data_IF_532304759880
#
_entry.id   IF_532304759880
#
_cell.length_a   1.000
_cell.length_b   1.000
_cell.length_c   1.000
_cell.angle_alpha   90.00
_cell.angle_beta   90.00
_cell.angle_gamma   90.00
#
_symmetry.space_group_name_H-M   'P 1'
#
loop_
_entity.id
_entity.type
_entity.pdbx_description
1 polymer ?
#
# COMPACT_ATOMS: atom_id res chain seq x y z
N UNK A 1 -23.87 -11.22 -14.03
CA UNK A 1 -23.39 -11.95 -12.82
C UNK A 1 -21.95 -12.30 -13.02
N UNK A 2 -20.89 -10.87 -11.91
CA UNK A 2 -19.68 -10.39 -12.15
C UNK A 2 -19.25 -11.63 -11.26
N UNK A 3 -18.36 -12.53 -11.93
CA UNK A 3 -17.52 -13.23 -11.13
C UNK A 3 -16.23 -12.17 -10.61
N UNK A 4 -16.46 -12.38 -9.38
CA UNK A 4 -15.76 -11.76 -8.32
C UNK A 4 -14.48 -12.48 -8.74
N UNK A 5 -13.22 -11.26 -8.85
CA UNK A 5 -12.02 -11.86 -8.85
C UNK A 5 -11.24 -12.80 -7.37
N UNK A 6 -11.03 -14.05 -7.85
CA UNK A 6 -11.06 -14.86 -6.15
C UNK A 6 -10.24 -13.98 -5.19
N UNK A 7 -9.32 -12.87 -5.04
CA UNK A 7 -8.33 -11.94 -4.42
C UNK A 7 -9.49 -10.79 -3.43
N UNK A 8 -10.72 -10.59 -4.25
CA UNK A 8 -11.89 -9.57 -3.50
C UNK A 8 -12.39 -10.58 -2.41
N UNK A 9 -13.04 -11.69 -3.06
CA UNK A 9 -14.13 -12.22 -1.96
C UNK A 9 -13.20 -12.82 -0.70
N UNK A 10 -12.13 -12.94 -0.92
CA UNK A 10 -11.53 -13.45 0.71
C UNK A 10 -10.83 -12.15 1.34
N UNK A 11 -10.44 -10.92 0.77
CA UNK A 11 -10.36 -9.88 1.73
C UNK A 11 -11.53 -9.22 1.95
N UNK A 12 -13.09 -9.48 1.51
CA UNK A 12 -14.36 -9.15 2.35
C UNK A 12 -14.37 -10.00 3.79
N UNK A 13 -14.40 -11.00 4.04
CA UNK A 13 -13.85 -11.78 4.65
C UNK A 13 -12.35 -11.54 5.71
N UNK A 14 -12.17 -10.80 5.69
CA UNK A 14 -10.69 -10.72 6.31
C UNK A 14 -11.09 -9.43 6.91
N UNK A 15 -11.34 -8.39 6.00
CA UNK A 15 -11.51 -6.88 6.34
C UNK A 15 -11.54 -6.80 8.09
N UNK A 16 -12.32 -7.10 8.96
CA UNK A 16 -12.16 -6.63 10.95
C UNK A 16 -10.60 -7.30 11.16
N UNK A 17 -9.80 -8.46 10.47
CA UNK A 17 -8.90 -8.37 10.63
C UNK A 17 -7.92 -8.24 10.45
N UNK A 18 -7.81 -7.49 9.27
CA UNK A 18 -6.15 -7.17 8.55
C UNK A 18 -5.56 -6.76 9.39
N UNK A 19 -5.93 -5.52 9.79
CA UNK A 19 -4.91 -4.51 11.05
C UNK A 19 -4.01 -5.48 11.32
N UNK A 20 -5.21 -6.27 12.08
CA UNK A 20 -4.41 -7.58 13.39
C UNK A 20 -3.22 -8.94 12.78
N UNK A 21 -3.74 -9.30 11.16
CA UNK A 21 -2.70 -9.93 10.52
C UNK A 21 -1.91 -9.01 10.24
N UNK A 22 -1.76 -7.65 9.84
CA UNK A 22 -0.45 -6.67 9.97
C UNK A 22 0.45 -6.79 10.86
N UNK A 23 -0.47 -6.42 12.10
CA UNK A 23 0.58 -6.45 13.25
C UNK A 23 0.97 -7.76 14.07
N UNK A 24 0.46 -8.93 13.54
CA UNK A 24 1.36 -9.73 14.45
C UNK A 24 2.23 -10.31 12.58
N UNK A 25 2.11 -10.11 11.62
CA UNK A 25 3.35 -9.92 10.72
C UNK A 25 4.38 -9.12 10.38
N UNK A 26 4.36 -7.88 10.82
CA UNK A 26 5.21 -7.16 11.45
C UNK A 26 5.91 -6.79 12.88
N UNK A 27 5.54 -7.54 13.98
CA UNK A 27 5.90 -7.49 14.99
C UNK A 27 4.95 -5.92 15.76
N UNK A 28 3.93 -5.63 15.23
CA UNK A 28 3.53 -3.89 15.73
C UNK A 28 4.32 -3.22 14.92
N UNK A 29 5.16 -3.27 14.21
CA UNK A 29 6.09 -2.17 13.87
C UNK A 29 5.70 -1.31 12.32
N UNK A 30 4.36 -2.08 11.51
CA UNK A 30 3.58 -1.43 10.39
C UNK A 30 3.31 0.07 10.77
N UNK A 31 3.05 0.58 12.07
CA UNK A 31 2.90 2.40 12.09
C UNK A 31 3.67 2.76 12.44
N UNK A 32 5.04 2.07 12.64
CA UNK A 32 6.28 3.24 12.56
C UNK A 32 6.68 3.36 11.27
N UNK A 33 6.29 1.83 10.32
CA UNK A 33 6.59 2.12 8.99
C UNK A 33 6.14 3.03 8.21
N UNK A 34 4.16 2.69 8.08
CA UNK A 34 3.60 3.95 7.75
C UNK A 34 3.81 5.34 8.07
N UNK A 35 4.55 5.66 9.02
CA UNK A 35 4.85 6.87 9.89
C UNK A 35 6.20 7.39 9.08
N UNK A 36 7.38 6.39 9.12
CA UNK A 36 8.18 6.49 8.34
C UNK A 36 8.19 7.09 6.89
N UNK A 37 7.06 6.07 6.16
CA UNK A 37 6.70 6.33 4.72
C UNK A 37 6.05 7.45 4.69
N UNK A 38 5.00 8.55 5.02
CA UNK A 38 4.05 9.85 5.35
C UNK A 38 5.69 10.83 5.18
N UNK A 39 6.63 10.81 5.94
CA UNK A 39 7.58 11.71 6.52
C UNK A 39 8.39 11.35 5.51
N UNK A 40 8.99 10.44 4.71
CA UNK A 40 9.65 10.46 3.07
C UNK A 40 9.02 10.89 2.15
N UNK A 41 7.31 10.67 2.06
CA UNK A 41 7.08 11.30 0.93
C UNK A 41 6.65 13.15 1.03
N UNK A 42 7.41 13.64 1.88
CA UNK A 42 7.12 15.10 2.43
C UNK A 42 6.40 15.64 1.56
N UNK A 43 5.09 15.17 1.88
CA UNK A 43 3.57 16.46 1.90
C UNK A 43 3.57 17.91 1.46
N UNK A 44 3.67 19.03 0.68
CA UNK A 44 3.27 20.27 1.12
C UNK A 44 1.85 20.46 1.33
N UNK A 45 1.51 21.23 2.33
CA UNK A 45 -0.12 21.66 2.69
C UNK A 45 -0.53 22.04 1.24
N UNK A 46 -1.65 21.88 0.80
CA UNK A 46 -2.57 21.49 -0.29
C UNK A 46 -2.72 20.61 -1.21
N UNK A 47 -1.56 19.90 -1.24
CA UNK A 47 -1.39 18.45 -1.78
C UNK A 47 -2.66 17.83 -1.94
N UNK A 48 -2.85 16.89 -3.33
CA UNK A 48 -3.79 16.21 -3.50
C UNK A 48 -3.01 14.55 -3.38
N UNK A 49 -3.35 13.94 -2.59
CA UNK A 49 -2.57 12.59 -2.72
C UNK A 49 -3.63 11.52 -3.10
N UNK A 50 -3.41 10.33 -3.19
CA UNK A 50 -3.89 9.15 -4.29
C UNK A 50 -3.15 8.03 -3.33
N UNK A 51 -4.32 7.30 -2.68
CA UNK A 51 -3.72 5.97 -1.38
C UNK A 51 -4.59 5.13 -2.24
N UNK A 52 -3.98 4.32 -3.24
CA UNK A 52 -4.02 3.31 -3.82
C UNK A 52 -4.02 1.96 -3.25
N UNK A 53 -5.44 1.06 -3.31
CA UNK A 53 -5.47 -0.05 -2.52
C UNK A 53 -5.44 0.33 -1.01
N UNK A 54 -5.89 1.55 -0.77
CA UNK A 54 -5.93 2.22 0.32
C UNK A 54 -6.89 1.22 1.49
N UNK A 55 -7.49 0.57 1.59
CA UNK A 55 -8.32 -0.66 2.36
C UNK A 55 -8.84 0.77 3.73
N UNK A 56 -8.84 0.15 4.68
CA UNK A 56 -8.99 0.72 6.23
C UNK A 56 -8.81 2.62 5.57
N UNK A 57 -7.63 2.85 4.72
CA UNK A 57 -7.36 4.08 5.00
C UNK A 57 -6.17 4.64 6.34
N UNK A 58 -5.63 3.49 6.53
CA UNK A 58 -4.32 4.05 7.41
C UNK A 58 -3.81 4.91 6.88
N UNK A 59 -3.17 5.01 5.81
CA UNK A 59 -2.23 5.88 5.20
C UNK A 59 -2.72 7.14 4.88
N UNK A 60 -3.76 7.40 4.08
CA UNK A 60 -4.53 8.16 4.00
C UNK A 60 -4.79 9.32 5.50
N UNK A 61 -5.69 8.38 6.40
CA UNK A 61 -5.47 9.09 7.71
C UNK A 61 -4.43 10.16 8.30
N UNK A 62 -3.03 8.66 8.29
CA UNK A 62 -1.80 9.52 9.14
C UNK A 62 -1.15 10.62 7.87
N UNK A 63 -1.86 10.79 6.86
CA UNK A 63 -1.53 11.69 5.63
C UNK A 63 -1.56 13.36 6.22
N UNK A 64 -3.40 13.06 6.10
CA UNK A 64 -4.59 13.83 6.48
C UNK A 64 -3.50 15.44 7.24
N UNK A 65 -3.10 15.45 8.31
CA UNK A 65 -2.49 16.33 9.07
C UNK A 65 -1.02 17.23 8.50
N UNK A 66 -0.59 16.55 7.68
CA UNK A 66 0.75 17.11 6.88
C UNK A 66 0.32 18.00 5.48
N UNK A 67 -0.76 17.81 4.74
CA UNK A 67 -1.56 18.03 3.84
C UNK A 67 -2.43 19.32 3.81
N UNK A 68 -2.32 19.78 5.31
CA UNK A 68 -3.39 20.79 5.73
C UNK A 68 -4.71 21.08 5.20
N UNK A 69 -4.85 22.78 5.14
CA UNK A 69 -5.69 22.99 4.76
C UNK A 69 -5.25 23.55 3.01
N UNK A 70 -6.84 22.63 2.27
CA UNK A 70 -6.54 22.77 0.54
C UNK A 70 -6.28 21.53 0.07
N UNK A 71 -5.86 20.85 0.83
CA UNK A 71 -5.09 19.43 0.82
C UNK A 71 -6.28 18.59 0.59
N UNK A 72 -6.22 16.97 -0.17
CA UNK A 72 -7.28 16.40 0.13
C UNK A 72 -6.75 14.51 -0.27
N UNK A 73 -6.97 13.94 0.26
CA UNK A 73 -6.61 12.29 0.19
C UNK A 73 -7.79 11.99 -0.87
N UNK A 74 -7.31 11.05 -1.45
CA UNK A 74 -8.35 10.04 -2.22
C UNK A 74 -7.82 8.82 -2.01
N UNK A 75 -8.90 7.82 -1.02
CA UNK A 75 -8.69 6.75 -1.28
C UNK A 75 -9.55 5.44 -1.75
N UNK A 76 -8.67 5.11 -2.50
CA UNK A 76 -8.49 4.27 -3.94
C UNK A 76 -9.00 2.95 -3.92
N UNK A 77 -9.72 1.79 -3.83
CA UNK A 77 -9.84 0.45 -3.60
C UNK A 77 -11.00 -0.01 -4.26
N UNK A 78 -10.83 -1.35 -4.47
CA UNK A 78 -11.65 -2.04 -5.15
C UNK A 78 -12.64 -2.63 -4.25
N UNK A 79 -11.86 -2.80 -2.86
CA UNK A 79 -13.13 -3.42 -1.29
C UNK A 79 -13.97 -2.07 -0.78
N UNK A 80 -15.12 -2.08 -1.48
CA UNK A 80 -15.92 -1.04 -0.63
C UNK A 80 -15.88 -1.54 0.64
N UNK A 81 -15.99 -2.90 1.24
CA UNK A 81 -16.23 -3.42 3.06
C UNK A 81 -15.20 -2.55 3.59
N UNK A 82 -13.56 -2.76 3.12
CA UNK A 82 -12.49 -2.06 3.99
C UNK A 82 -12.77 -0.36 3.79
N UNK A 83 -12.96 -0.09 2.75
CA UNK A 83 -13.29 1.70 2.96
C UNK A 83 -14.62 2.01 3.46
N UNK A 84 -15.83 1.02 4.07
CA UNK A 84 -16.42 1.29 4.80
C UNK A 84 -16.34 1.52 5.90
N UNK A 85 -15.34 -0.03 6.42
CA UNK A 85 -14.91 -0.14 7.92
C UNK A 85 -14.05 1.18 8.18
N UNK A 86 -12.97 1.39 7.46
CA UNK A 86 -12.51 2.34 7.90
C UNK A 86 -12.98 3.44 8.21
N UNK A 87 -13.72 4.05 7.02
CA UNK A 87 -14.33 5.51 6.95
C UNK A 87 -15.54 5.42 8.53
N UNK A 88 -15.90 4.20 8.72
CA UNK A 88 -17.15 4.28 10.21
C UNK A 88 -15.88 4.07 11.30
N UNK A 89 -14.66 4.34 11.39
CA UNK A 89 -14.12 4.41 13.00
C UNK A 89 -14.34 5.70 13.40
N UNK A 90 -13.61 5.86 14.18
CA UNK A 90 -14.27 7.14 15.43
C UNK A 90 -12.79 8.30 15.29
N UNK A 91 -11.90 7.42 15.48
CA UNK A 91 -10.59 7.84 14.90
C UNK A 91 -10.40 8.63 13.66
N UNK A 92 -11.10 8.32 12.61
CA UNK A 92 -11.40 8.44 11.02
C UNK A 92 -12.11 9.95 10.60
N UNK A 93 -13.33 9.93 11.89
CA UNK A 93 -14.07 11.02 11.84
C UNK A 93 -13.19 12.66 11.68
N UNK A 94 -12.50 12.81 12.38
CA UNK A 94 -11.96 14.28 12.52
C UNK A 94 -11.68 14.94 11.18
N UNK A 95 -11.16 14.00 10.35
CA UNK A 95 -10.51 14.27 8.29
C UNK A 95 -11.20 13.96 7.74
N UNK A 96 -12.64 13.85 7.99
CA UNK A 96 -13.88 14.04 7.47
C UNK A 96 -13.88 14.87 5.92
N UNK A 97 -13.33 16.43 6.57
CA UNK A 97 -13.76 17.17 5.32
C UNK A 97 -12.64 17.17 3.94
N UNK A 98 -11.10 16.28 4.17
CA UNK A 98 -10.44 16.36 3.58
C UNK A 98 -10.08 14.91 2.66
N UNK A 99 -10.67 13.81 3.37
CA UNK A 99 -10.76 12.38 2.82
C UNK A 99 -11.92 12.18 2.01
N UNK A 100 -11.57 11.93 0.94
CA UNK A 100 -12.40 11.07 -0.15
C UNK A 100 -12.36 9.42 -0.98
N UNK A 101 -13.05 8.82 -0.77
CA UNK A 101 -13.11 7.38 -1.17
C UNK A 101 -13.39 7.04 -2.29
N UNK A 102 -13.29 6.24 -3.08
CA UNK A 102 -13.30 6.16 -4.51
C UNK A 102 -12.88 4.44 -4.64
N UNK A 103 -14.63 3.54 -5.33
CA UNK A 103 -14.61 2.43 -5.24
C UNK A 103 -14.03 2.19 -6.78
N UNK A 104 -12.79 1.63 -6.88
CA UNK A 104 -12.26 0.88 -8.26
C UNK A 104 -10.99 0.20 -8.60
N UNK A 105 -10.81 -0.29 -9.53
CA UNK A 105 -9.83 -1.15 -9.77
C UNK A 105 -8.13 -0.41 -10.29
N UNK A 106 -7.29 -0.65 -9.52
CA UNK A 106 -5.69 -0.18 -9.06
C UNK A 106 -4.88 -0.18 -10.60
N UNK A 107 -5.59 -1.07 -11.73
CA UNK A 107 -4.82 -1.62 -12.99
C UNK A 107 -5.50 -0.47 -13.86
N UNK A 108 -6.90 0.24 -13.53
CA UNK A 108 -7.53 1.08 -14.40
C UNK A 108 -8.04 1.99 -13.77
N UNK A 109 -6.94 3.16 -13.08
CA UNK A 109 -7.96 4.10 -12.20
C UNK A 109 -8.89 5.02 -12.80
N UNK A 110 -10.16 5.33 -12.40
CA UNK A 110 -10.75 5.82 -13.01
C UNK A 110 -10.57 7.54 -12.59
N UNK A 111 -9.85 8.03 -12.86
CA UNK A 111 -8.96 9.46 -12.42
C UNK A 111 -8.46 9.96 -14.14
N UNK A 112 -8.49 11.16 -13.97
CA UNK A 112 -7.89 12.00 -15.10
C UNK A 112 -6.53 11.76 -14.86
N UNK A 113 -5.39 12.16 -16.18
CA UNK A 113 -3.82 12.06 -16.15
C UNK A 113 -4.01 13.50 -15.18
N UNK A 114 -2.50 13.68 -14.96
CA UNK A 114 -1.60 14.78 -14.02
C UNK A 114 -2.72 15.34 -13.12
N UNK A 115 -3.07 14.50 -12.50
CA UNK A 115 -4.21 15.45 -10.98
C UNK A 115 -3.40 15.28 -9.86
N UNK A 116 -2.44 14.42 -9.70
CA UNK A 116 -2.14 14.26 -8.00
C UNK A 116 -0.64 14.61 -7.80
N UNK A 117 -0.45 15.49 -6.70
CA UNK A 117 0.79 15.37 -6.52
C UNK A 117 1.68 14.57 -6.02
N UNK A 118 0.68 13.24 -5.06
CA UNK A 118 1.28 12.20 -4.88
C UNK A 118 0.72 10.76 -5.54
N UNK A 119 0.95 10.10 -5.15
CA UNK A 119 0.66 8.73 -5.12
C UNK A 119 0.86 7.65 -4.13
N UNK A 120 0.55 6.92 -3.18
CA UNK A 120 0.90 6.23 -1.71
C UNK A 120 0.27 4.50 -2.50
N UNK A 121 1.06 3.91 -2.47
CA UNK A 121 0.34 2.56 -1.90
C UNK A 121 1.13 1.37 -0.82
N UNK A 122 0.20 1.09 0.38
CA UNK A 122 1.01 0.45 1.42
C UNK A 122 -0.09 -1.03 1.08
N UNK A 123 1.08 -2.28 1.45
CA UNK A 123 1.00 -3.25 1.94
C UNK A 123 -0.68 -3.75 0.83
N UNK A 124 -0.53 -3.57 -0.42
CA UNK A 124 -1.91 -3.57 -1.49
C UNK A 124 -1.34 -3.78 -2.77
N UNK A 125 -0.10 -3.16 -3.49
CA UNK A 125 0.22 -3.80 -4.91
C UNK A 125 0.54 -4.88 -4.67
N UNK A 126 0.92 -6.00 -3.89
CA UNK A 126 0.78 -7.37 -4.27
C UNK A 126 -0.24 -8.35 -4.56
N UNK A 127 -1.20 -7.56 -4.38
CA UNK A 127 -2.57 -8.29 -4.46
C UNK A 127 -2.72 -7.74 -6.09
N UNK A 128 -2.07 -7.06 -6.76
CA UNK A 128 -2.90 -6.73 -8.20
C UNK A 128 -2.53 -8.08 -9.30
N UNK A 129 -3.29 -8.44 -10.16
CA UNK A 129 -2.90 -9.52 -11.04
C UNK A 129 -1.56 -9.06 -12.12
N UNK A 130 -2.02 -7.64 -12.17
CA UNK A 130 -1.03 -6.74 -13.09
C UNK A 130 -0.02 -5.78 -12.46
N UNK A 131 0.31 -5.93 -11.65
CA UNK A 131 1.62 -4.84 -10.87
C UNK A 131 2.21 -3.55 -11.50
N UNK A 132 2.89 -4.07 -12.67
CA UNK A 132 3.24 -3.04 -13.28
C UNK A 132 2.40 -2.03 -14.32
N UNK A 133 0.84 -2.59 -14.32
CA UNK A 133 -0.02 -2.01 -14.62
C UNK A 133 -0.89 -0.70 -13.88
N UNK A 134 -0.67 -1.54 -12.43
CA UNK A 134 -1.21 -0.17 -11.62
C UNK A 134 -0.20 0.50 -10.99
N UNK A 135 1.34 0.02 -11.46
CA UNK A 135 2.24 1.17 -11.37
C UNK A 135 1.92 2.28 -12.65
N UNK A 136 2.09 1.74 -13.32
CA UNK A 136 1.60 2.57 -14.96
C UNK A 136 0.31 3.96 -14.96
N UNK A 137 -0.85 2.88 -14.48
CA UNK A 137 -2.00 4.02 -14.07
C UNK A 137 -1.61 4.71 -12.74
N UNK A 138 -0.63 4.70 -11.95
CA UNK A 138 -0.37 5.63 -10.53
C UNK A 138 0.88 6.84 -11.38
N UNK A 139 1.70 6.31 -12.33
CA UNK A 139 2.32 7.29 -13.47
C UNK A 139 1.48 8.44 -14.46
N UNK A 140 0.67 7.91 -14.64
CA UNK A 140 -0.58 8.39 -15.70
C UNK A 140 -1.29 9.70 -14.69
N UNK A 141 -1.79 9.24 -14.19
CA UNK A 141 -2.44 9.95 -12.97
C UNK A 141 -1.78 11.46 -12.05
N UNK A 142 -0.09 10.71 -11.69
CA UNK A 142 0.58 12.00 -11.34
C UNK A 142 0.75 13.13 -12.34
N UNK A 143 0.78 14.38 -11.69
CA UNK A 143 1.51 15.65 -12.18
C UNK A 143 2.61 15.02 -12.59
N UNK A 144 3.30 15.69 -13.88
CA UNK A 144 4.95 15.96 -13.57
C UNK A 144 5.19 15.82 -12.53
N UNK A 145 6.37 16.31 -11.64
CA UNK A 145 7.48 16.25 -10.83
C UNK A 145 6.59 15.89 -9.44
N UNK A 146 5.22 14.90 -9.88
CA UNK A 146 4.43 13.79 -8.69
C UNK A 146 5.60 12.78 -8.60
N UNK A 147 4.93 12.24 -6.67
CA UNK A 147 6.19 11.67 -6.40
C UNK A 147 5.19 10.37 -6.26
N UNK A 148 5.85 8.59 -6.60
CA UNK A 148 4.79 7.54 -6.09
C UNK A 148 5.89 7.51 -4.71
N UNK A 149 5.05 6.29 -4.22
CA UNK A 149 5.74 5.78 -2.52
C UNK A 149 5.06 4.66 -2.71
N UNK A 150 5.49 3.43 -2.98
CA UNK A 150 5.27 1.84 -2.55
C UNK A 150 6.07 1.29 -0.78
N UNK A 151 4.73 0.98 0.10
CA UNK A 151 5.25 0.52 1.35
C UNK A 151 4.82 -0.72 1.15
N UNK A 152 5.86 -2.17 0.84
CA UNK A 152 5.37 -3.49 0.96
C UNK A 152 6.22 -4.55 1.78
N UNK A 153 6.24 -5.22 2.36
CA UNK A 153 6.62 -5.98 3.15
C UNK A 153 7.45 -6.81 1.60
N UNK A 154 8.66 -7.12 2.54
CA UNK A 154 9.91 -8.26 1.43
C UNK A 154 10.68 -9.02 2.71
N UNK A 155 11.59 -9.61 1.80
CA UNK A 155 12.37 -10.91 2.44
C UNK A 155 13.69 -9.85 3.86
N UNK A 156 13.50 -10.39 4.91
CA UNK A 156 14.94 -10.19 5.87
C UNK A 156 16.17 -10.02 4.86
N UNK A 157 16.87 -9.08 4.97
CA UNK A 157 18.32 -9.52 4.22
C UNK A 157 19.56 -10.24 5.18
N UNK A 158 19.67 -10.28 6.51
CA UNK A 158 20.04 -10.98 7.38
C UNK A 158 19.81 -12.90 7.47
N UNK A 159 20.65 -13.74 6.99
CA UNK A 159 20.46 -15.32 6.86
C UNK A 159 19.79 -15.57 8.13
N UNK A 160 20.28 -15.20 9.25
CA UNK A 160 20.05 -15.73 10.61
C UNK A 160 18.88 -15.24 10.50
N UNK A 161 18.26 -13.70 10.46
CA UNK A 161 16.98 -13.01 10.78
C UNK A 161 16.04 -13.87 9.97
N UNK A 162 16.03 -13.96 8.65
CA UNK A 162 15.40 -14.54 7.31
C UNK A 162 15.17 -15.86 7.66
N UNK A 163 16.29 -16.59 8.57
CA UNK A 163 15.53 -18.40 8.94
C UNK A 163 14.31 -18.21 10.39
N UNK A 164 14.60 -17.24 11.05
CA UNK A 164 14.27 -17.30 12.03
C UNK A 164 12.52 -16.34 12.02
N UNK A 165 12.56 -15.29 10.95
CA UNK A 165 11.39 -15.13 9.99
C UNK A 165 10.10 -15.55 9.43
N UNK A 166 11.25 -16.70 8.48
CA UNK A 166 10.51 -17.53 7.85
C UNK A 166 9.61 -18.82 9.11
N UNK A 167 10.99 -18.74 10.24
CA UNK A 167 10.00 -20.09 10.84
C UNK A 167 8.47 -19.14 11.74
N UNK A 168 8.88 -18.51 12.27
CA UNK A 168 7.71 -17.73 12.85
C UNK A 168 6.36 -17.75 11.46
N UNK A 169 6.68 -17.24 10.55
CA UNK A 169 5.64 -16.75 9.22
C UNK A 169 5.13 -18.02 9.18
N UNK A 170 5.72 -19.61 8.79
CA UNK A 170 5.33 -20.60 8.33
C UNK A 170 4.61 -21.18 9.81
N UNK A 171 5.40 -21.57 10.90
CA UNK A 171 4.50 -22.01 11.84
C UNK A 171 4.08 -21.29 13.30
N UNK A 172 4.18 -20.00 13.25
CA UNK A 172 3.86 -19.07 14.60
C UNK A 172 2.76 -18.69 13.64
N UNK A 173 2.96 -18.00 13.22
CA UNK A 173 1.81 -16.88 12.27
C UNK A 173 0.40 -18.02 12.18
N UNK A 174 0.30 -18.85 11.13
CA UNK A 174 -0.41 -19.76 11.09
C UNK A 174 -1.49 -20.33 12.23
N UNK A 175 -0.71 -20.87 13.35
CA UNK A 175 -1.38 -21.04 14.20
C UNK A 175 -2.25 -20.08 15.11
N UNK A 176 -1.09 -19.21 15.34
CA UNK A 176 -2.39 -17.71 15.94
C UNK A 176 -3.10 -17.18 15.33
N UNK A 177 -2.80 -17.13 14.23
CA UNK A 177 -4.35 -17.02 12.76
C UNK A 177 -5.72 -17.73 13.10
N UNK A 178 -5.27 -19.30 13.38
CA UNK A 178 -6.72 -20.51 13.34
C UNK A 178 -6.96 -19.91 15.04
N UNK A 179 -6.42 -19.16 16.00
CA UNK A 179 -7.04 -19.43 17.61
C UNK A 179 -7.07 -17.87 17.46
N UNK A 180 -6.84 -16.64 16.89
CA UNK A 180 -7.21 -15.69 17.91
C UNK A 180 -8.05 -14.65 16.10
N UNK A 181 -8.04 -15.39 15.11
CA UNK A 181 -8.57 -14.80 13.90
C UNK A 181 -9.44 -15.64 13.01
N UNK A 182 -9.83 -16.78 13.30
CA UNK A 182 -10.28 -18.24 12.60
C UNK A 182 -10.19 -18.65 11.06
N UNK A 183 -8.92 -17.97 10.70
CA UNK A 183 -8.42 -17.75 9.51
C UNK A 183 -7.12 -18.18 9.25
N UNK A 184 -6.38 -19.74 9.42
CA UNK A 184 -5.05 -20.27 8.93
C UNK A 184 -4.77 -19.77 7.81
N UNK A 185 -5.86 -19.72 6.86
CA UNK A 185 -5.35 -19.84 5.21
C UNK A 185 -5.03 -18.75 4.77
N UNK A 186 -6.06 -17.68 5.38
CA UNK A 186 -5.41 -15.82 5.45
C UNK A 186 -4.02 -16.07 5.37
N UNK A 187 -3.43 -16.26 6.53
CA UNK A 187 -2.18 -16.02 6.74
C UNK A 187 -1.28 -17.09 5.77
N UNK A 188 -1.49 -17.97 5.97
CA UNK A 188 -0.78 -18.81 4.85
C UNK A 188 -0.41 -17.94 3.40
N UNK A 189 -1.56 -17.71 3.02
CA UNK A 189 -1.74 -16.80 1.40
C UNK A 189 -0.83 -15.53 1.46
N UNK A 190 -0.91 -15.18 3.02
CA UNK A 190 -0.21 -13.37 3.52
C UNK A 190 1.33 -14.25 2.96
N UNK A 191 1.47 -15.17 3.75
CA UNK A 191 2.95 -15.34 4.10
C UNK A 191 3.56 -15.82 2.36
N UNK A 192 2.86 -16.37 1.40
CA UNK A 192 3.36 -17.09 0.03
C UNK A 192 3.24 -15.75 -0.47
N UNK A 193 2.54 -14.59 -1.12
CA UNK A 193 2.29 -13.45 -1.65
C UNK A 193 3.78 -12.96 -1.29
N UNK A 194 3.77 -12.43 0.08
CA UNK A 194 5.13 -11.80 0.16
C UNK A 194 6.55 -12.54 -0.07
N UNK A 195 6.31 -13.78 -0.38
CA UNK A 195 7.94 -14.63 -0.82
C UNK A 195 7.92 -14.49 -2.16
N UNK A 196 6.43 -14.60 -2.75
CA UNK A 196 6.22 -14.65 -4.64
C UNK A 196 6.63 -13.10 -4.98
N UNK A 197 6.70 -11.60 -3.97
CA UNK A 197 6.63 -10.33 -4.51
C UNK A 197 7.79 -10.31 -5.32
N UNK A 198 8.02 -9.43 -5.82
CA UNK A 198 9.47 -8.54 -6.41
C UNK A 198 9.98 -8.35 -5.00
N UNK A 199 11.78 -8.72 -5.95
CA UNK A 199 13.01 -7.89 -4.62
C UNK A 199 13.02 -6.78 -4.72
N UNK A 200 12.98 -5.55 -3.61
CA UNK A 200 13.75 -4.25 -4.06
C UNK A 200 14.17 -4.06 -5.26
N UNK A 201 15.13 -4.40 -6.13
CA UNK A 201 15.68 -4.07 -7.19
C UNK A 201 15.08 -4.11 -7.91
N UNK A 202 14.39 -5.21 -8.29
CA UNK A 202 13.12 -5.90 -9.49
C UNK A 202 11.91 -4.84 -9.28
N UNK A 203 12.00 -4.16 -8.60
CA UNK A 203 10.41 -3.49 -8.07
C UNK A 203 10.96 -1.90 -8.48
N UNK A 204 12.10 -1.68 -8.25
CA UNK A 204 13.11 -0.09 -8.51
C UNK A 204 13.29 -0.46 -10.16
N UNK A 205 13.78 -1.01 -10.87
CA UNK A 205 13.44 -1.79 -11.80
C UNK A 205 12.47 -1.38 -12.97
N UNK A 206 11.41 -2.24 -12.47
CA UNK A 206 9.89 -2.08 -13.06
C UNK A 206 9.48 -0.64 -12.65
N UNK A 207 9.97 0.23 -11.95
CA UNK A 207 9.18 1.41 -11.54
C UNK A 207 10.22 2.64 -12.42
N UNK A 208 11.20 2.58 -12.71
CA UNK A 208 12.41 3.02 -14.11
C UNK A 208 11.96 2.97 -15.33
N UNK A 209 11.65 1.58 -15.44
CA UNK A 209 10.87 1.33 -17.04
C UNK A 209 9.39 1.51 -17.44
N UNK A 210 8.67 1.88 -16.01
CA UNK A 210 7.26 2.92 -16.82
C UNK A 210 8.04 4.34 -16.89
N UNK A 211 9.11 4.75 -16.39
CA UNK A 211 8.87 6.10 -16.66
C UNK A 211 9.86 7.19 -15.24
N UNK A 212 9.15 6.33 -14.10
CA UNK A 212 9.77 7.08 -12.59
C UNK A 212 11.28 7.27 -12.72
N UNK A 213 11.97 8.26 -12.44
CA UNK A 213 12.75 9.15 -12.11
C UNK A 213 13.56 9.06 -10.49
N UNK A 214 15.10 8.95 -10.37
CA UNK A 214 15.29 9.19 -8.92
C UNK A 214 14.85 7.91 -8.45
N UNK A 215 14.97 7.20 -8.47
CA UNK A 215 14.13 5.70 -8.27
C UNK A 215 15.12 5.26 -7.27
N UNK A 216 14.74 5.29 -5.38
CA UNK A 216 15.34 5.13 -4.13
C UNK A 216 14.53 3.82 -3.61
N UNK A 217 15.13 3.46 -2.96
CA UNK A 217 14.43 2.61 -2.02
C UNK A 217 14.96 2.27 -0.45
N UNK A 218 14.16 1.82 0.81
CA UNK A 218 14.73 2.44 2.15
C UNK A 218 14.28 1.25 2.49
N UNK A 219 15.03 -0.06 2.99
CA UNK A 219 15.05 -1.22 3.88
C UNK A 219 14.61 -0.75 5.43
N UNK A 220 13.16 -1.06 5.93
CA UNK A 220 12.88 -1.01 7.57
C UNK A 220 12.80 -2.59 8.06
N UNK A 221 13.50 -2.63 9.21
CA UNK A 221 13.42 -3.12 10.63
C UNK A 221 14.49 -4.56 9.41
N UNK A 222 15.39 -4.48 9.29
CA UNK A 222 16.31 -5.82 8.32
C UNK A 222 15.68 -6.07 7.14
N UNK A 223 14.71 -5.51 6.44
CA UNK A 223 14.04 -5.48 5.40
C UNK A 223 12.63 -6.41 5.42
N UNK A 224 11.93 -6.60 6.63
CA UNK A 224 10.59 -6.86 6.96
C UNK A 224 9.97 -6.37 5.72
N UNK A 225 10.27 -4.47 5.64
CA UNK A 225 9.39 -4.13 4.90
C UNK A 225 10.33 -3.30 4.09
N UNK A 226 9.94 -2.07 2.77
CA UNK A 226 10.64 -1.69 2.46
C UNK A 226 9.74 -0.32 1.76
N UNK A 227 10.59 0.50 1.88
CA UNK A 227 9.69 1.67 1.36
C UNK A 227 10.31 2.39 -0.36
N UNK A 228 9.58 2.21 -1.49
CA UNK A 228 10.28 2.58 -2.62
C UNK A 228 9.41 4.34 -3.00
N UNK A 229 10.98 5.04 -3.45
CA UNK A 229 9.93 6.42 -3.61
C UNK A 229 10.75 6.40 -5.26
N UNK A 230 9.71 7.40 -5.55
CA UNK A 230 10.10 7.81 -7.36
C UNK A 230 9.20 8.67 -7.37
N UNK A 231 10.01 9.47 -9.06
CA UNK A 231 9.22 10.92 -9.14
C UNK A 231 9.01 10.50 -10.57
N UNK A 232 7.77 11.34 -11.06
CA UNK A 232 6.96 11.45 -12.59
C UNK A 232 8.23 12.94 -12.62
N UNK A 233 8.76 12.68 -14.31
CA UNK A 233 9.97 13.50 -15.15
C UNK A 233 8.44 14.62 -15.29
N UNK A 234 9.68 15.88 -15.07
CA UNK A 234 9.15 17.31 -15.24
C UNK A 234 8.86 17.25 -16.46
N UNK A 235 9.17 16.85 -17.73
CA UNK A 235 9.08 17.06 -19.09
C UNK A 235 8.30 15.84 -18.98
N UNK A 236 7.18 16.43 -19.97
CA UNK A 236 6.24 14.94 -20.75
C UNK A 236 6.73 15.06 -21.78
N UNK A 237 7.84 13.74 -21.41
CA UNK A 237 7.92 12.99 -23.09
C UNK A 237 6.57 12.17 -23.54
N UNK A 238 5.92 13.00 -24.56
CA UNK A 238 5.12 11.69 -25.39
C UNK A 238 5.55 11.30 -26.37
N UNK A 239 5.11 9.68 -25.24
CA UNK A 239 5.31 8.80 -26.03
C UNK A 239 4.43 8.23 -27.35
#
# INVERSE_FOLDING_TARGET
>A
GEKLRPGVSHFNRVAPTYDFMHSVLSFGSHHAWKRTAIRLLDLPPGDQLLDVCGGTGDLAVMSAPHIGEGGRVFIYDINRAMMTTGRDRPENQENRTCIHYIEGDAEQIACRENRFDAAIVGFGIRNLTHLEKGFREMYRVLKPGGKVMCLEFSKPTNPLFRWLYDFYSFNIMPFAGSVLAGSRQSYACLSQTIRMFASPDELKEILEGIGFETVSYKRLTNGIAVIHLGYKSLTSRSL
#
